data_IF_404984646821
#
_entry.id   IF_404984646821
#
_cell.length_a   1.000
_cell.length_b   1.000
_cell.length_c   1.000
_cell.angle_alpha   90.00
_cell.angle_beta   90.00
_cell.angle_gamma   90.00
#
_symmetry.space_group_name_H-M   'P 1'
#
loop_
_entity.id
_entity.type
_entity.pdbx_description
1 polymer ?
#
# COMPACT_ATOMS: atom_id res chain seq x y z
N UNK A 1 26.41 -12.68 -29.23
CA UNK A 1 25.77 -10.64 -29.00
C UNK A 1 25.27 -11.13 -27.84
N UNK A 2 25.64 -10.58 -26.71
CA UNK A 2 25.44 -11.06 -24.98
C UNK A 2 24.22 -10.15 -25.22
N UNK A 3 22.87 -10.05 -24.95
CA UNK A 3 22.16 -9.58 -24.57
C UNK A 3 22.19 -8.69 -23.07
N UNK A 4 22.73 -7.93 -22.88
CA UNK A 4 22.77 -7.20 -21.62
C UNK A 4 21.27 -7.08 -20.85
N UNK A 5 21.02 -7.86 -20.20
CA UNK A 5 19.98 -7.41 -18.93
C UNK A 5 19.22 -5.82 -18.56
N UNK A 6 18.54 -5.61 -19.58
CA UNK A 6 18.14 -3.93 -19.06
C UNK A 6 17.25 -4.41 -17.80
N UNK A 7 18.00 -4.05 -16.93
CA UNK A 7 17.51 -3.35 -15.84
C UNK A 7 15.88 -2.71 -15.99
N UNK A 8 14.99 -3.37 -15.35
CA UNK A 8 13.69 -3.04 -15.78
C UNK A 8 13.34 -1.49 -14.96
N UNK A 9 13.71 -0.27 -15.83
CA UNK A 9 13.26 1.40 -14.91
C UNK A 9 11.77 0.89 -14.49
N UNK A 10 11.93 0.58 -13.27
CA UNK A 10 10.31 1.07 -12.76
C UNK A 10 9.69 2.51 -12.21
N UNK A 11 10.09 3.08 -13.86
CA UNK A 11 9.90 4.70 -13.66
C UNK A 11 8.43 4.66 -14.68
N UNK A 12 7.74 4.30 -15.08
CA UNK A 12 6.73 4.21 -15.94
C UNK A 12 5.48 3.50 -14.81
N UNK A 13 5.38 2.81 -13.53
CA UNK A 13 3.97 2.55 -13.33
C UNK A 13 3.50 3.84 -12.38
N UNK A 14 3.66 4.84 -13.02
CA UNK A 14 2.57 5.79 -12.52
C UNK A 14 1.24 5.86 -12.51
N UNK A 15 1.29 6.01 -11.14
CA UNK A 15 -0.59 6.25 -10.74
C UNK A 15 -1.88 5.27 -11.08
N UNK A 16 -1.45 3.95 -9.73
CA UNK A 16 -2.74 3.15 -9.53
C UNK A 16 -2.80 4.46 -8.51
N UNK A 17 -3.14 5.42 -7.96
CA UNK A 17 -4.04 6.08 -7.56
C UNK A 17 -3.71 5.97 -5.84
N UNK A 18 -2.24 7.37 -5.69
CA UNK A 18 -1.87 7.69 -4.60
C UNK A 18 -2.92 7.77 -3.47
N UNK A 19 -4.48 8.38 -3.58
CA UNK A 19 -4.96 9.38 -2.73
C UNK A 19 -6.63 7.86 -2.72
N UNK A 20 -5.89 6.69 -3.28
CA UNK A 20 -7.05 5.39 -3.01
C UNK A 20 -6.80 4.78 -1.76
N UNK A 21 -5.41 4.51 -1.82
CA UNK A 21 -4.76 3.59 -0.92
C UNK A 21 -5.44 4.39 0.46
N UNK A 22 -5.28 5.28 0.77
CA UNK A 22 -5.58 6.17 2.40
C UNK A 22 -6.53 5.37 2.73
N UNK A 23 -7.74 4.99 1.57
CA UNK A 23 -9.53 4.82 1.56
C UNK A 23 -9.69 3.05 1.73
N UNK A 24 -8.76 2.54 0.89
CA UNK A 24 -9.10 0.97 0.77
C UNK A 24 -8.19 0.27 1.46
N UNK A 25 -6.80 1.11 2.09
CA UNK A 25 -5.97 -0.07 2.81
C UNK A 25 -5.68 0.18 4.04
N UNK A 26 -5.95 1.81 4.49
CA UNK A 26 -5.80 2.77 5.73
C UNK A 26 -4.16 3.31 5.14
N UNK A 27 -3.49 2.89 4.40
CA UNK A 27 -2.12 3.39 4.02
C UNK A 27 -2.02 5.15 3.73
N UNK A 28 -1.15 5.63 4.21
CA UNK A 28 -0.89 6.96 3.93
C UNK A 28 0.28 7.52 3.30
N UNK A 29 0.52 8.71 2.55
CA UNK A 29 2.32 8.67 2.37
C UNK A 29 2.54 9.84 3.30
N UNK A 30 3.54 9.23 4.31
CA UNK A 30 4.07 10.28 4.81
C UNK A 30 5.94 10.63 5.36
N UNK A 31 5.70 12.02 4.69
CA UNK A 31 7.39 12.27 3.97
C UNK A 31 7.90 11.28 3.36
N UNK A 32 7.30 10.85 2.09
CA UNK A 32 7.62 10.29 0.88
C UNK A 32 7.89 8.63 1.41
N UNK A 33 7.06 8.25 2.70
CA UNK A 33 7.33 6.63 2.94
C UNK A 33 5.92 6.18 3.04
N UNK A 34 5.10 5.37 2.47
CA UNK A 34 4.16 4.49 2.75
C UNK A 34 4.12 4.54 4.37
N UNK A 35 2.95 4.97 5.01
CA UNK A 35 2.95 4.37 6.58
C UNK A 35 1.30 3.93 6.50
N UNK A 36 1.15 2.87 7.05
CA UNK A 36 0.06 2.82 7.54
C UNK A 36 -1.03 3.34 9.04
N UNK A 37 -2.09 3.70 9.12
CA UNK A 37 -2.48 4.58 9.94
C UNK A 37 -3.14 3.29 10.95
N UNK A 38 -3.15 1.79 10.78
CA UNK A 38 -3.69 1.26 11.89
C UNK A 38 -2.60 0.53 12.77
N UNK A 39 -1.73 0.51 12.26
CA UNK A 39 -0.14 0.33 13.02
C UNK A 39 0.81 0.48 13.20
N UNK A 40 0.91 2.39 12.19
CA UNK A 40 1.54 3.13 12.42
C UNK A 40 3.23 2.16 11.52
N UNK A 41 3.32 1.60 10.93
CA UNK A 41 4.17 0.62 10.20
C UNK A 41 4.17 1.18 8.81
N UNK A 42 5.75 1.50 8.48
CA UNK A 42 6.25 1.84 7.11
C UNK A 42 6.58 0.56 6.24
N UNK A 43 6.03 1.03 5.10
CA UNK A 43 5.87 0.11 3.60
C UNK A 43 7.07 0.94 3.11
N UNK A 44 8.25 0.21 2.67
CA UNK A 44 9.43 0.81 2.66
C UNK A 44 9.17 0.63 1.04
N UNK A 45 8.54 -0.12 0.46
CA UNK A 45 8.50 0.39 -1.12
C UNK A 45 6.81 0.55 -1.79
N UNK A 46 6.90 1.77 -2.21
CA UNK A 46 5.52 2.09 -2.87
C UNK A 46 5.04 1.44 -3.78
N UNK A 47 4.61 -0.14 -3.64
CA UNK A 47 3.75 -0.49 -4.99
C UNK A 47 2.32 -0.98 -4.07
N UNK A 48 1.56 -1.25 -5.08
CA UNK A 48 0.31 -1.81 -4.61
C UNK A 48 0.38 -3.12 -4.18
N UNK A 49 1.21 -4.28 -4.60
CA UNK A 49 1.28 -5.44 -3.86
C UNK A 49 1.57 -5.55 -2.57
N UNK A 50 2.56 -4.82 -2.41
CA UNK A 50 3.31 -4.57 -0.81
C UNK A 50 1.99 -3.58 0.38
N UNK A 51 1.69 -2.74 -0.09
CA UNK A 51 0.41 -2.52 0.59
C UNK A 51 -1.23 -2.97 0.67
N UNK A 52 -1.42 -3.84 -0.49
CA UNK A 52 -2.55 -5.06 -0.31
C UNK A 52 -1.65 -6.10 0.90
N UNK A 53 -0.56 -6.28 0.31
CA UNK A 53 -0.20 -7.76 1.06
C UNK A 53 -0.41 -7.07 2.78
N UNK A 54 0.28 -6.00 3.00
CA UNK A 54 0.35 -5.72 4.50
C UNK A 54 -1.30 -5.51 5.21
N UNK A 55 -2.14 -4.81 4.19
CA UNK A 55 -3.10 -5.08 4.47
C UNK A 55 -3.96 -6.32 4.90
N UNK A 56 -3.56 -7.37 3.64
CA UNK A 56 -4.29 -8.71 3.62
C UNK A 56 -3.94 -9.48 5.06
N UNK A 57 -2.62 -9.10 5.24
CA UNK A 57 -1.70 -10.04 6.16
C UNK A 57 -1.96 -9.95 7.47
N UNK A 58 -2.01 -8.60 7.82
CA UNK A 58 -1.93 -8.07 9.21
C UNK A 58 -3.67 -7.53 9.50
N UNK A 59 -4.09 -7.18 8.88
CA UNK A 59 -5.36 -6.47 8.99
C UNK A 59 -6.70 -6.71 8.04
N UNK A 60 -6.57 -8.00 7.93
CA UNK A 60 -7.47 -8.69 7.04
C UNK A 60 -8.73 -9.26 8.21
N UNK A 61 -7.63 -9.87 9.27
CA UNK A 61 -8.56 -10.96 9.94
C UNK A 61 -9.42 -10.03 10.91
N UNK A 62 -8.44 -8.89 11.11
CA UNK A 62 -9.63 -7.84 12.39
C UNK A 62 -10.08 -6.99 11.77
N UNK A 63 -10.22 -7.01 10.27
CA UNK A 63 -11.03 -5.61 9.77
C UNK A 63 -12.32 -6.25 8.59
N UNK A 64 -11.84 -7.65 8.53
CA UNK A 64 -13.11 -8.40 7.37
C UNK A 64 -14.02 -8.18 7.64
N UNK A 65 -14.58 -8.00 9.56
CA UNK A 65 -15.70 -8.39 9.71
C UNK A 65 -16.52 -6.67 9.74
N UNK A 66 -15.67 -5.34 9.17
CA UNK A 66 -15.66 -4.15 9.39
C UNK A 66 -15.86 -4.12 7.70
N UNK A 67 -17.54 -3.23 7.55
CA UNK A 67 -17.25 -2.65 6.15
C UNK A 67 -16.52 -1.22 6.00
N UNK A 68 -15.66 -1.10 4.48
CA UNK A 68 -14.75 -0.35 4.49
C UNK A 68 -15.28 1.25 5.13
N UNK A 69 -16.60 1.33 5.35
CA UNK A 69 -17.29 2.57 6.05
C UNK A 69 -16.89 3.13 7.34
N UNK A 70 -17.07 1.51 8.08
CA UNK A 70 -16.25 1.69 9.46
C UNK A 70 -15.35 1.44 9.96
N UNK A 71 -14.31 0.83 8.46
CA UNK A 71 -12.85 1.25 8.95
C UNK A 71 -12.60 2.98 8.96
N UNK A 72 -12.43 3.35 8.16
CA UNK A 72 -12.05 4.58 8.34
C UNK A 72 -12.39 5.83 9.55
N UNK A 73 -13.72 5.02 10.62
CA UNK A 73 -14.01 5.34 11.82
C UNK A 73 -13.42 5.22 12.89
N UNK A 74 -12.04 3.86 12.84
CA UNK A 74 -11.08 3.66 13.38
C UNK A 74 -10.03 4.22 13.90
N UNK A 75 -9.95 4.83 12.87
CA UNK A 75 -8.62 5.42 12.54
C UNK A 75 -8.16 7.14 12.89
#
# INVERSE_FOLDING_TARGET
>A
MSVKPVKRKIDSENRISKESWENDYLIANNNGKLQCLVCMNVVSVPKAYNVRRHYTTVHENKYATYTNESRRALV
#
